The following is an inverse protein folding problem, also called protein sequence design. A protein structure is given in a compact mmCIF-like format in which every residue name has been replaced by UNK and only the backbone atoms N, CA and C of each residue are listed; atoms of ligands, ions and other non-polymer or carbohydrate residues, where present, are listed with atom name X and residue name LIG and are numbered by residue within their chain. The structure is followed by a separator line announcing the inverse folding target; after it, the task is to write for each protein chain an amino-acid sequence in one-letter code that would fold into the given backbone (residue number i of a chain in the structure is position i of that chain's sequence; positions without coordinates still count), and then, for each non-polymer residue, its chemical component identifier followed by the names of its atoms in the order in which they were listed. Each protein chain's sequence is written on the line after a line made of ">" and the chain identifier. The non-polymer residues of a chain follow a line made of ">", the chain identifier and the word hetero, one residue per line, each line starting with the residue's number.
data_IF_652907202358
#
_entry.id   IF_652907202358
#
_cell.length_a   1.000
_cell.length_b   1.000
_cell.length_c   1.000
_cell.angle_alpha   90.00
_cell.angle_beta   90.00
_cell.angle_gamma   90.00
#
_symmetry.space_group_name_H-M   'P 1'
#
loop_
_entity.id
_entity.type
_entity.pdbx_description
1 polymer ?
#
# COMPACT_ATOMS: atom_id res chain seq x y z
N UNK A 1 -4.98 -14.31 9.63
CA UNK A 1 -5.36 -13.13 8.08
C UNK A 1 -3.60 -12.71 8.35
N UNK A 2 -2.44 -13.11 7.13
CA UNK A 2 -1.17 -12.56 6.86
C UNK A 2 -1.68 -11.30 5.77
N UNK A 3 -0.84 -10.23 5.72
CA UNK A 3 -0.76 -8.88 5.19
C UNK A 3 0.90 -9.14 3.92
N UNK A 4 0.70 -9.21 2.86
CA UNK A 4 1.83 -9.36 2.57
C UNK A 4 2.16 -7.76 1.41
N UNK A 5 2.97 -7.10 2.00
CA UNK A 5 2.80 -5.46 1.63
C UNK A 5 3.88 -5.42 0.42
N UNK A 6 3.88 -4.98 -1.16
CA UNK A 6 4.53 -4.86 -1.93
C UNK A 6 5.12 -3.35 -2.48
N UNK A 7 6.45 -3.01 -2.09
CA UNK A 7 6.70 -1.76 -2.37
C UNK A 7 8.02 -1.61 -3.01
N UNK A 8 8.34 -0.27 -3.63
CA UNK A 8 9.56 -0.16 -4.88
C UNK A 8 8.85 1.01 -5.12
N UNK A 9 9.90 1.09 -6.29
CA UNK A 9 10.35 2.41 -7.07
C UNK A 9 9.31 2.36 -7.99
N UNK A 10 8.33 3.62 -8.61
CA UNK A 10 7.35 2.83 -9.94
C UNK A 10 8.29 2.42 -11.62
N UNK A 11 7.99 1.46 -11.84
CA UNK A 11 8.30 0.22 -12.99
C UNK A 11 9.43 -0.94 -12.78
N UNK A 12 9.58 -0.96 -10.99
CA UNK A 12 9.92 -2.09 -11.04
C UNK A 12 9.51 -3.85 -11.26
N UNK A 13 8.17 -3.44 -11.44
CA UNK A 13 7.17 -4.87 -11.31
C UNK A 13 7.00 -5.26 -10.15
N UNK A 14 5.89 -4.27 -9.52
CA UNK A 14 5.81 -4.26 -8.03
C UNK A 14 4.07 -5.17 -8.51
N UNK A 15 3.11 -5.09 -8.78
CA UNK A 15 2.01 -5.39 -9.72
C UNK A 15 1.83 -6.78 -9.87
N UNK A 16 3.15 -6.97 -10.90
CA UNK A 16 3.22 -8.46 -11.79
C UNK A 16 3.60 -9.21 -10.15
N UNK A 17 4.53 -9.02 -9.42
CA UNK A 17 5.06 -9.70 -8.72
C UNK A 17 4.07 -10.13 -7.61
N UNK A 18 3.20 -8.94 -7.04
CA UNK A 18 2.02 -9.25 -6.18
C UNK A 18 1.09 -10.08 -7.03
N UNK A 19 0.60 -9.94 -7.98
CA UNK A 19 0.01 -10.86 -8.55
C UNK A 19 0.09 -12.06 -8.70
N UNK A 20 1.35 -12.54 -9.26
CA UNK A 20 1.94 -13.74 -9.47
C UNK A 20 1.98 -14.66 -8.19
N UNK A 21 2.21 -13.57 -6.64
CA UNK A 21 2.45 -14.25 -4.99
C UNK A 21 1.09 -14.66 -5.05
N UNK A 22 -0.17 -13.69 -5.17
CA UNK A 22 -1.53 -14.08 -4.54
C UNK A 22 -1.84 -15.51 -5.47
N UNK A 23 -1.84 -15.22 -6.94
CA UNK A 23 -2.11 -16.68 -7.59
C UNK A 23 -1.00 -17.85 -7.18
N UNK A 24 -0.35 -17.98 -6.51
CA UNK A 24 0.43 -18.82 -5.79
C UNK A 24 -0.02 -18.94 -4.43
N UNK A 25 -0.63 -18.45 -3.73
CA UNK A 25 -1.58 -18.83 -2.65
C UNK A 25 -2.47 -19.57 -2.73
N UNK A 26 -3.26 -18.81 -3.86
CA UNK A 26 -4.30 -19.11 -4.37
C UNK A 26 -4.41 -20.60 -4.83
N UNK A 27 -3.63 -21.28 -5.74
CA UNK A 27 -3.17 -22.39 -6.09
C UNK A 27 -2.84 -23.08 -4.82
N UNK A 28 -2.38 -23.00 -3.65
CA UNK A 28 -2.12 -23.63 -2.23
C UNK A 28 -3.27 -23.78 -1.98
N UNK A 29 -4.74 -23.45 -1.90
CA UNK A 29 -5.84 -23.35 -1.27
C UNK A 29 -6.04 -22.13 -0.44
N UNK A 30 -5.25 -21.05 -0.56
CA UNK A 30 -6.10 -19.90 0.40
C UNK A 30 -6.60 -19.14 -0.05
N UNK A 31 -7.46 -19.19 0.73
CA UNK A 31 -8.34 -18.02 0.33
C UNK A 31 -7.61 -16.22 0.24
N UNK A 32 -7.45 -15.82 -1.24
CA UNK A 32 -6.57 -14.60 -1.16
C UNK A 32 -6.98 -13.29 -1.97
N UNK A 33 -6.56 -12.48 -1.22
CA UNK A 33 -7.24 -11.32 -1.86
C UNK A 33 -5.93 -10.58 -2.50
N UNK A 34 -5.64 -10.13 -3.19
CA UNK A 34 -4.60 -8.90 -4.03
C UNK A 34 -5.33 -7.65 -4.15
N UNK A 35 -5.19 -6.89 -4.07
CA UNK A 35 -5.52 -5.34 -3.67
C UNK A 35 -4.44 -4.60 -3.87
N UNK A 36 -5.30 -3.21 -4.76
CA UNK A 36 -3.99 -2.27 -5.38
C UNK A 36 -4.90 -1.22 -4.09
N UNK A 37 -3.40 -0.20 -3.87
CA UNK A 37 -3.60 1.13 -3.48
C UNK A 37 -3.16 2.03 -4.64
N UNK A 38 -2.73 1.63 -5.47
CA UNK A 38 -2.10 2.23 -7.03
C UNK A 38 -3.07 3.24 -7.54
N UNK A 39 -3.44 4.34 -7.66
CA UNK A 39 -4.55 5.02 -8.19
C UNK A 39 -4.06 4.82 -9.84
N UNK A 40 -3.13 3.97 -10.35
CA UNK A 40 -2.79 3.78 -11.67
C UNK A 40 -3.70 2.68 -12.07
N UNK A 41 -4.50 1.90 -11.15
CA UNK A 41 -5.45 0.90 -11.58
C UNK A 41 -4.78 -0.44 -12.52
N UNK A 42 -3.59 -0.95 -12.27
CA UNK A 42 -2.55 -1.19 -13.19
C UNK A 42 -2.93 -2.89 -12.81
N UNK A 43 -3.63 -3.45 -11.63
CA UNK A 43 -3.46 -4.54 -11.42
C UNK A 43 -4.73 -5.34 -11.78
N UNK A 44 -5.86 -5.05 -12.06
CA UNK A 44 -6.82 -5.47 -13.16
C UNK A 44 -6.11 -5.67 -15.00
N UNK A 45 -5.14 -4.79 -15.16
CA UNK A 45 -4.62 -4.73 -16.42
C UNK A 45 -3.14 -6.01 -16.37
N UNK A 46 -2.76 -6.61 -15.31
CA UNK A 46 -1.81 -7.59 -14.76
C UNK A 46 -2.32 -8.67 -14.77
N UNK A 47 -3.41 -9.03 -14.69
CA UNK A 47 -4.66 -10.29 -14.91
C UNK A 47 -4.65 -10.34 -16.04
N UNK A 48 -5.15 -8.96 -17.32
CA UNK A 48 -5.55 -9.55 -18.51
C UNK A 48 -7.43 -9.71 -18.90
N UNK A 49 -7.24 -8.93 -17.85
CA UNK A 49 -9.31 -8.72 -16.95
C UNK A 49 -9.65 -8.04 -18.27
N UNK A 50 -9.60 -7.08 -18.89
CA UNK A 50 -10.20 -5.80 -19.59
C UNK A 50 -11.34 -5.28 -19.00
N UNK A 51 -12.17 -4.77 -19.38
CA UNK A 51 -12.76 -4.08 -18.49
C UNK A 51 -13.88 -4.49 -17.34
N UNK A 52 -13.08 -5.70 -17.23
CA UNK A 52 -14.74 -6.51 -16.45
C UNK A 52 -14.41 -5.77 -14.94
N UNK A 53 -13.85 -4.65 -14.66
CA UNK A 53 -13.72 -4.00 -12.87
C UNK A 53 -14.28 -2.72 -13.26
N UNK A 54 -14.18 -2.21 -14.46
CA UNK A 54 -15.08 -0.79 -15.05
C UNK A 54 -16.35 -1.15 -14.90
N UNK A 55 -16.69 -2.32 -15.24
CA UNK A 55 -17.94 -2.94 -15.39
C UNK A 55 -18.98 -3.14 -14.06
N UNK A 56 -18.02 -3.28 -13.12
CA UNK A 56 -18.63 -3.73 -11.71
C UNK A 56 -18.79 -2.97 -10.65
N UNK A 57 -18.43 -1.57 -11.25
CA UNK A 57 -19.23 -0.56 -10.50
C UNK A 57 -19.11 -0.39 -9.09
N UNK A 58 -18.25 -1.49 -8.40
CA UNK A 58 -18.06 -1.43 -6.87
C UNK A 58 -16.51 -1.67 -6.48
N UNK A 59 -16.00 -0.91 -5.36
CA UNK A 59 -14.97 -1.40 -4.64
C UNK A 59 -14.78 -2.93 -3.95
N UNK A 60 -16.11 -3.52 -3.89
CA UNK A 60 -16.05 -4.66 -3.57
C UNK A 60 -15.12 -5.72 -4.24
N UNK A 61 -14.28 -6.83 -3.31
CA UNK A 61 -13.73 -7.89 -3.80
C UNK A 61 -13.94 -8.58 -5.44
N UNK A 62 -13.49 -8.60 -6.22
CA UNK A 62 -14.03 -9.45 -7.43
C UNK A 62 -13.21 -11.08 -7.11
N UNK A 63 -14.05 -11.91 -7.23
CA UNK A 63 -13.52 -13.28 -7.69
C UNK A 63 -13.24 -13.71 -9.00
N UNK A 64 -12.13 -13.90 -9.34
CA UNK A 64 -10.98 -13.85 -10.56
C UNK A 64 -10.93 -15.06 -10.70
N UNK A 65 -10.63 -16.12 -9.74
CA UNK A 65 -10.45 -17.64 -9.82
C UNK A 65 -10.43 -18.42 -8.79
N UNK A 66 -10.17 -19.24 -8.60
CA UNK A 66 -10.33 -20.29 -7.17
C UNK A 66 -9.56 -20.21 -6.22
N UNK A 67 -10.33 -19.61 -5.36
CA UNK A 67 -9.63 -19.27 -4.08
C UNK A 67 -9.03 -17.51 -4.19
N UNK A 68 -8.69 -16.85 -5.48
CA UNK A 68 -8.67 -15.71 -5.67
C UNK A 68 -9.31 -14.38 -5.96
N UNK A 69 -9.21 -13.34 -5.21
CA UNK A 69 -9.95 -12.52 -5.25
C UNK A 69 -8.89 -11.04 -5.33
N UNK A 70 -9.63 -10.14 -6.32
CA UNK A 70 -8.90 -8.84 -7.16
C UNK A 70 -9.89 -7.98 -6.28
N UNK A 71 -9.05 -6.71 -5.86
CA UNK A 71 -10.07 -5.26 -5.56
C UNK A 71 -9.17 -4.11 -6.01
N UNK A 72 -9.48 -3.05 -6.25
CA UNK A 72 -9.11 -1.89 -6.96
C UNK A 72 -9.40 -0.65 -6.05
N UNK A 73 -8.76 0.14 -5.07
CA UNK A 73 -9.70 1.32 -4.78
C UNK A 73 -9.59 2.36 -5.18
N UNK A 74 -10.77 2.47 -5.44
CA UNK A 74 -11.25 4.07 -6.35
C UNK A 74 -11.75 4.91 -5.33
N UNK A 75 -11.07 5.85 -5.42
CA UNK A 75 -11.19 7.50 -4.55
C UNK A 75 -12.80 7.56 -4.68
N UNK A 76 -13.22 7.81 -6.25
CA UNK A 76 -14.16 8.61 -6.56
C UNK A 76 -15.19 7.58 -6.23
N UNK A 77 -15.36 6.31 -5.51
CA UNK A 77 -16.49 5.62 -5.59
C UNK A 77 -16.39 5.67 -3.47
N UNK A 78 -15.58 5.85 -3.06
CA UNK A 78 -14.94 5.21 -1.90
C UNK A 78 -15.57 7.20 -1.25
N UNK A 79 -15.54 8.09 -1.79
CA UNK A 79 -16.01 9.58 -1.57
C UNK A 79 -17.81 8.97 -1.26
N UNK A 80 -17.79 8.48 -2.45
CA UNK A 80 -19.03 9.12 -2.18
C UNK A 80 -19.99 7.67 -1.03
N UNK A 81 -18.83 6.65 -0.74
CA UNK A 81 -19.79 5.87 0.75
C UNK A 81 -19.29 6.04 1.69
N UNK A 82 -17.72 6.74 1.74
CA UNK A 82 -17.32 6.91 3.15
C UNK A 82 -17.08 8.33 3.40
N UNK A 83 -16.69 9.61 2.48
CA UNK A 83 -16.79 10.39 2.73
C UNK A 83 -17.46 11.65 2.48
N UNK A 84 -18.87 10.88 2.19
CA UNK A 84 -19.68 12.02 1.63
C UNK A 84 -19.47 13.85 2.43
N UNK A 85 -20.20 13.14 3.99
CA UNK A 85 -20.56 14.75 5.00
C UNK A 85 -19.07 14.95 5.13
N UNK A 86 -17.70 14.72 5.26
CA UNK A 86 -16.29 15.02 4.60
C UNK A 86 -16.18 16.35 3.51
N UNK A 87 -16.80 15.31 2.69
CA UNK A 87 -16.54 16.49 0.99
C UNK A 87 -17.13 17.36 1.05
N UNK A 88 -18.17 17.27 1.68
CA UNK A 88 -19.37 18.24 1.32
C UNK A 88 -18.76 19.35 2.31
N UNK A 89 -18.41 19.10 3.36
CA UNK A 89 -17.89 20.05 4.15
C UNK A 89 -17.14 20.87 3.44
N UNK A 90 -15.92 20.25 2.60
CA UNK A 90 -14.36 21.03 2.04
C UNK A 90 -15.38 20.97 0.98
N UNK A 91 -16.18 20.91 0.67
CA UNK A 91 -16.74 21.67 -0.86
C UNK A 91 -17.22 23.07 -0.26
N UNK A 92 -18.11 23.04 0.59
CA UNK A 92 -18.81 24.13 1.15
C UNK A 92 -17.51 24.90 1.06
N UNK A 93 -16.74 24.68 1.88
CA UNK A 93 -15.49 26.31 2.21
C UNK A 93 -15.06 26.73 0.83
N UNK A 94 -14.95 25.92 0.17
CA UNK A 94 -14.07 26.02 -1.23
C UNK A 94 -14.66 26.73 -1.83
N UNK A 95 -16.29 26.56 -1.93
CA UNK A 95 -17.19 27.41 -2.63
C UNK A 95 -17.59 29.13 -1.85
N UNK A 96 -17.30 28.75 -0.48
CA UNK A 96 -17.02 30.36 0.31
C UNK A 96 -15.87 31.05 -0.51
N UNK A 97 -15.57 30.64 -0.95
CA UNK A 97 -13.44 31.04 -1.43
C UNK A 97 -14.02 31.48 -2.41
N UNK A 98 -14.86 31.20 -3.48
CA UNK A 98 -15.08 31.22 -4.79
C UNK A 98 -14.37 30.66 -5.75
N UNK A 99 -14.75 29.37 -5.26
CA UNK A 99 -14.59 27.94 -6.09
C UNK A 99 -15.96 27.44 -6.27
N UNK A 100 -16.21 27.46 -7.46
CA UNK A 100 -17.54 26.94 -7.93
C UNK A 100 -17.73 25.92 -8.93
N UNK A 101 -18.70 24.60 -8.82
CA UNK A 101 -18.88 23.87 -9.72
C UNK A 101 -17.78 22.51 -9.47
N UNK A 102 -17.40 21.76 -10.57
CA UNK A 102 -16.16 20.81 -10.32
C UNK A 102 -15.09 21.15 -10.08
N UNK A 103 -14.49 22.24 -10.20
CA UNK A 103 -13.13 23.02 -9.14
C UNK A 103 -13.25 22.27 -7.74
N UNK A 104 -14.24 23.19 -7.56
CA UNK A 104 -14.84 22.85 -5.94
C UNK A 104 -14.83 21.61 -5.35
N UNK A 105 -14.96 20.78 -6.33
CA UNK A 105 -15.21 19.30 -5.61
C UNK A 105 -14.06 18.12 -5.93
N UNK A 106 -13.20 18.41 -6.80
CA UNK A 106 -11.70 17.86 -7.25
C UNK A 106 -11.02 18.37 -5.94
N UNK A 107 -11.22 19.68 -5.88
CA UNK A 107 -9.86 19.82 -4.20
C UNK A 107 -10.94 19.63 -3.14
N UNK A 108 -11.95 19.05 -3.16
CA UNK A 108 -11.82 18.34 -1.99
C UNK A 108 -11.80 16.58 -1.60
N UNK A 109 -10.75 16.21 -3.10
CA UNK A 109 -9.99 15.21 -2.47
C UNK A 109 -8.75 15.50 -1.91
N UNK A 110 -9.26 15.14 -0.43
CA UNK A 110 -7.52 14.77 0.17
C UNK A 110 -6.92 14.35 -0.06
N UNK A 111 -5.34 14.66 0.18
CA UNK A 111 -4.42 13.50 -0.13
C UNK A 111 -4.33 12.63 0.56
N UNK A 112 -4.50 11.14 0.42
CA UNK A 112 -4.45 9.95 2.03
C UNK A 112 -5.88 9.43 1.77
N UNK A 113 -6.49 9.83 0.68
CA UNK A 113 -7.78 8.78 1.36
C UNK A 113 -7.68 7.63 0.52
N UNK A 114 -7.03 7.41 -0.19
CA UNK A 114 -7.01 6.26 -1.24
C UNK A 114 -6.45 5.27 -0.34
N UNK A 115 -5.10 5.57 0.72
CA UNK A 115 -4.46 5.34 1.80
C UNK A 115 -5.23 4.61 2.67
N UNK A 116 -5.84 5.57 3.20
CA UNK A 116 -7.05 5.52 4.50
C UNK A 116 -8.10 4.64 4.34
N UNK A 117 -8.91 4.63 3.05
CA UNK A 117 -9.60 3.48 2.17
C UNK A 117 -9.35 2.48 2.25
N UNK A 118 -8.09 1.90 2.24
CA UNK A 118 -7.43 0.95 2.22
C UNK A 118 -7.66 0.49 3.05
N UNK A 119 -6.81 0.41 3.99
CA UNK A 119 -6.43 0.68 5.42
C UNK A 119 -7.92 0.29 6.27
N UNK A 120 -9.31 1.04 5.42
CA UNK A 120 -10.43 0.55 6.65
C UNK A 120 -10.86 -1.29 5.79
N UNK A 121 -10.37 -1.18 4.52
CA UNK A 121 -10.73 -2.51 3.83
C UNK A 121 -9.64 -3.62 4.58
N UNK A 122 -8.62 -3.35 4.94
CA UNK A 122 -7.67 -4.25 5.51
C UNK A 122 -8.15 -4.68 7.11
N UNK A 123 -8.62 -3.78 7.61
CA UNK A 123 -9.15 -3.71 8.85
C UNK A 123 -10.44 -4.37 8.95
N UNK A 124 -11.30 -4.36 7.59
CA UNK A 124 -12.60 -5.31 7.86
C UNK A 124 -12.36 -6.22 7.42
N UNK A 125 -11.46 -6.81 6.79
CA UNK A 125 -11.11 -7.98 6.18
C UNK A 125 -10.30 -8.90 7.29
N UNK A 126 -9.37 -7.90 8.43
CA UNK A 126 -8.67 -8.91 9.44
C UNK A 126 -9.97 -8.59 10.44
N UNK A 127 -10.88 -7.98 10.81
CA UNK A 127 -12.06 -8.68 11.46
C UNK A 127 -12.80 -9.51 11.31
N UNK A 128 -13.22 -9.28 10.06
CA UNK A 128 -14.14 -10.46 9.54
C UNK A 128 -13.72 -12.11 9.02
N UNK A 129 -11.79 -11.81 9.27
CA UNK A 129 -11.74 -13.61 8.68
C UNK A 129 -11.53 -13.70 7.43
N UNK A 130 -12.32 -12.83 6.95
CA UNK A 130 -13.06 -13.29 5.20
C UNK A 130 -11.63 -14.04 4.56
N UNK A 131 -10.84 -13.09 4.32
CA UNK A 131 -9.35 -13.78 3.52
C UNK A 131 -8.29 -14.56 4.67
N UNK A 132 -7.32 -15.59 4.23
CA UNK A 132 -6.37 -16.31 4.56
C UNK A 132 -5.21 -15.05 4.90
N UNK A 133 -4.99 -14.59 3.34
CA UNK A 133 -3.48 -13.82 3.19
C UNK A 133 -4.40 -12.76 2.08
N UNK A 134 -3.84 -11.36 2.31
CA UNK A 134 -3.88 -10.22 1.65
C UNK A 134 -3.02 -9.58 0.84
N UNK A 135 -2.75 -9.90 -0.09
CA UNK A 135 -1.72 -8.94 -0.72
C UNK A 135 -1.94 -7.83 -1.30
N UNK A 136 -0.97 -6.91 -1.04
CA UNK A 136 -1.11 -5.16 -1.02
C UNK A 136 0.02 -5.04 -2.15
N UNK A 137 -0.97 -4.29 -2.96
CA UNK A 137 -0.03 -4.23 -4.00
C UNK A 137 0.53 -2.51 -4.11
N UNK A 138 1.39 -2.06 -3.45
CA UNK A 138 1.39 -0.33 -3.28
C UNK A 138 1.83 0.70 -4.00
N UNK A 139 1.65 1.66 -4.28
CA UNK A 139 1.63 2.77 -4.98
C UNK A 139 3.34 3.03 -4.91
N UNK A 140 4.10 3.66 -6.02
CA UNK A 140 5.75 4.09 -5.93
C UNK A 140 5.86 4.61 -4.07
N UNK A 141 7.35 4.35 -3.62
CA UNK A 141 7.66 4.21 -2.59
C UNK A 141 7.11 5.44 -1.47
N UNK A 142 7.11 6.18 -1.99
CA UNK A 142 6.78 7.87 -1.44
C UNK A 142 5.12 7.52 -1.15
N UNK A 143 4.32 6.92 -1.51
CA UNK A 143 3.11 7.24 -1.33
C UNK A 143 2.52 5.74 -0.58
N UNK A 144 3.33 4.43 -0.36
CA UNK A 144 3.73 3.50 0.43
C UNK A 144 4.00 4.17 1.96
N UNK A 145 4.70 4.74 2.16
CA UNK A 145 5.40 5.13 3.13
C UNK A 145 4.27 6.01 3.66
N UNK A 146 3.70 6.90 2.93
CA UNK A 146 2.65 7.47 3.53
C UNK A 146 1.64 6.89 4.36
N UNK A 147 1.22 5.43 3.57
CA UNK A 147 0.10 4.53 3.87
C UNK A 147 0.61 3.94 5.21
N UNK A 148 1.78 3.60 5.29
CA UNK A 148 2.34 3.39 6.72
C UNK A 148 2.44 4.11 7.73
N UNK A 149 2.53 5.63 8.39
CA UNK A 149 2.16 6.39 8.96
C UNK A 149 1.46 7.41 9.33
N UNK A 150 0.36 7.06 8.40
CA UNK A 150 -0.69 8.03 8.35
C UNK A 150 -1.72 7.38 9.78
N UNK A 151 -2.04 6.15 10.03
CA UNK A 151 -2.83 5.55 11.03
C UNK A 151 -1.55 6.25 12.74
N UNK A 152 -0.78 6.63 13.00
CA UNK A 152 0.29 6.85 14.05
C UNK A 152 -0.35 8.31 13.85
N UNK A 153 -0.45 9.25 13.01
CA UNK A 153 -0.87 10.36 12.70
C UNK A 153 -1.96 10.51 13.34
N UNK A 154 -3.13 9.83 12.39
CA UNK A 154 -4.15 10.46 12.75
C UNK A 154 -4.69 9.73 14.39
N UNK A 155 -4.26 8.69 14.82
CA UNK A 155 -4.06 8.45 16.50
C UNK A 155 -3.86 9.55 17.24
N UNK A 156 -2.66 10.33 16.87
CA UNK A 156 -1.90 11.29 17.74
C UNK A 156 -3.27 12.52 17.48
N UNK A 157 -3.41 12.99 16.43
CA UNK A 157 -4.66 14.19 15.95
C UNK A 157 -5.67 13.97 16.61
N UNK A 158 -6.12 12.47 16.68
CA UNK A 158 -7.74 12.38 17.85
C UNK A 158 -7.42 12.46 19.13
N UNK A 159 -6.38 11.90 19.57
CA UNK A 159 -5.72 11.93 20.72
C UNK A 159 -5.88 13.35 21.60
N UNK A 160 -5.16 14.68 20.62
CA UNK A 160 -4.88 15.32 21.49
C UNK A 160 -5.21 17.10 20.53
N UNK A 161 -5.88 16.85 19.57
CA UNK A 161 -6.56 18.18 18.63
C UNK A 161 -8.02 17.85 18.45
N UNK A 162 -8.26 16.42 18.09
CA UNK A 162 -9.98 16.81 18.01
C UNK A 162 -11.16 16.70 18.86
N UNK A 163 -10.89 16.47 20.02
CA UNK A 163 -11.45 16.56 21.12
C UNK A 163 -11.38 18.07 21.52
N UNK A 164 -10.58 18.96 21.49
CA UNK A 164 -10.19 20.07 21.57
C UNK A 164 -10.88 20.83 20.66
N UNK A 165 -10.31 20.89 19.19
CA UNK A 165 -11.57 21.28 18.30
C UNK A 165 -13.04 21.11 18.62
N UNK A 166 -13.46 19.69 17.90
CA UNK A 166 -15.06 19.45 18.87
C UNK A 166 -15.48 20.32 19.88
N UNK A 167 -14.64 20.64 21.12
CA UNK A 167 -15.46 21.63 21.62
C UNK A 167 -15.55 22.92 21.67
N UNK A 168 -14.30 23.38 20.88
CA UNK A 168 -14.49 24.70 20.44
C UNK A 168 -14.98 25.14 19.46
N UNK A 169 -15.48 24.14 18.61
CA UNK A 169 -16.09 24.18 17.86
C UNK A 169 -17.93 24.41 18.10
N UNK A 170 -18.18 23.57 19.55
CA UNK A 170 -19.60 24.23 19.78
C UNK A 170 -20.05 25.49 20.76
N UNK A 171 -18.97 25.73 21.42
CA UNK A 171 -18.77 26.43 22.15
C UNK A 171 -18.57 27.66 21.72
N UNK A 172 -18.35 28.31 20.18
CA UNK A 172 -18.20 29.07 18.74
C UNK A 172 -19.44 29.05 18.33
N UNK A 173 -20.24 28.11 17.88
CA UNK A 173 -21.23 27.70 16.81
C UNK A 173 -22.36 28.84 17.27
N UNK A 174 -22.88 28.96 18.94
CA UNK A 174 -23.73 30.30 18.76
C UNK A 174 -23.54 31.50 18.50
N UNK A 175 -22.53 32.08 18.65
CA UNK A 175 -21.49 33.34 17.87
C UNK A 175 -21.23 33.67 17.13
N UNK A 176 -21.06 32.55 15.83
CA UNK A 176 -20.86 32.43 15.03
C UNK A 176 -21.63 32.99 14.21
N UNK A 177 -22.95 32.09 14.35
CA UNK A 177 -24.32 32.22 13.87
C UNK A 177 -25.23 34.06 13.40
N UNK A 178 -24.24 35.02 14.42
CA UNK A 178 -24.66 35.95 14.53
C UNK A 178 -23.34 36.86 13.65
N UNK A 179 -22.38 36.72 13.82
CA UNK A 179 -21.33 37.62 12.93
C UNK A 179 -21.57 37.40 11.63
N UNK A 180 -21.48 36.37 10.74
CA UNK A 180 -21.49 36.61 9.59
C UNK A 180 -21.76 34.82 8.89
N UNK A 181 -21.32 34.96 7.68
CA UNK A 181 -21.72 33.46 6.53
C UNK A 181 -20.33 32.73 7.04
N UNK A 182 -19.84 32.52 7.97
CA UNK A 182 -18.74 31.29 8.81
C UNK A 182 -19.56 30.20 8.64
N UNK A 183 -19.05 29.44 7.23
CA UNK A 183 -19.81 27.85 7.88
C UNK A 183 -18.62 27.50 8.74
N UNK A 184 -18.89 27.22 9.70
CA UNK A 184 -18.74 26.10 10.94
C UNK A 184 -18.87 24.75 10.24
N UNK A 185 -17.71 23.67 10.51
CA UNK A 185 -18.15 22.07 10.85
C UNK A 185 -20.13 21.91 11.29
N UNK A 186 -20.32 21.15 10.73
CA UNK A 186 -21.64 20.89 11.09
C UNK A 186 -20.89 19.34 12.09
N UNK A 187 -21.91 19.10 12.99
CA UNK A 187 -21.84 18.20 14.18
C UNK A 187 -21.36 16.59 13.15
N UNK A 188 -22.22 16.24 12.51
CA UNK A 188 -22.21 15.20 11.38
C UNK A 188 -20.40 14.78 10.68
N UNK A 189 -20.03 16.19 10.36
CA UNK A 189 -18.49 16.15 10.33
C UNK A 189 -17.64 15.51 11.25
N UNK A 190 -17.61 15.94 12.63
CA UNK A 190 -17.05 15.34 13.58
C UNK A 190 -17.21 13.43 13.74
N UNK A 191 -18.52 13.58 13.35
CA UNK A 191 -19.67 12.30 13.91
C UNK A 191 -18.40 11.13 12.64
N UNK A 192 -18.45 11.86 11.64
CA UNK A 192 -17.72 10.92 10.38
C UNK A 192 -16.29 11.14 10.21
N UNK A 193 -15.41 11.77 10.63
CA UNK A 193 -14.38 11.79 11.15
C UNK A 193 -14.15 10.75 12.27
N UNK A 194 -14.82 10.70 13.27
CA UNK A 194 -14.93 9.78 14.28
C UNK A 194 -14.96 8.04 14.16
N UNK A 195 -16.07 7.97 13.07
CA UNK A 195 -16.57 6.37 12.41
C UNK A 195 -15.41 6.25 11.22
N UNK A 196 -14.94 6.66 10.88
CA UNK A 196 -13.49 6.51 9.94
C UNK A 196 -12.34 6.19 11.64
N UNK A 197 -11.75 7.18 11.73
CA UNK A 197 -10.87 6.59 12.94
C UNK A 197 -11.39 5.32 12.97
N UNK A 198 -12.33 5.18 13.80
CA UNK A 198 -12.70 3.69 14.38
C UNK A 198 -12.66 2.71 13.07
N UNK A 199 -13.05 3.36 12.10
CA UNK A 199 -12.79 1.68 11.41
C UNK A 199 -11.54 1.51 10.93
N UNK A 200 -10.36 2.36 11.30
CA UNK A 200 -9.35 2.11 10.77
C UNK A 200 -8.08 1.70 12.19
N UNK A 201 -8.76 1.76 13.32
CA UNK A 201 -8.38 1.62 14.61
C UNK A 201 -7.76 0.50 14.62
N UNK A 202 -6.30 0.29 15.20
CA UNK A 202 -5.50 -0.95 15.15
C UNK A 202 -5.20 -1.70 14.21
N UNK A 203 -4.98 -0.66 12.51
CA UNK A 203 -4.34 -1.16 11.10
C UNK A 203 -2.93 -0.99 11.95
N UNK A 204 -2.07 -0.22 12.19
CA UNK A 204 -0.82 0.42 12.95
C UNK A 204 -0.52 -0.80 13.16
N UNK A 205 -0.86 -1.23 15.00
CA UNK A 205 -1.02 -2.45 15.30
C UNK A 205 -0.67 -3.62 14.77
N UNK A 206 -1.26 -3.71 14.15
CA UNK A 206 -1.36 -4.89 12.64
C UNK A 206 -0.26 -5.24 11.65
N UNK A 207 -0.16 -3.91 11.06
CA UNK A 207 0.68 -3.31 10.41
C UNK A 207 2.51 -3.80 11.09
N UNK A 208 2.77 -3.53 12.52
CA UNK A 208 3.92 -3.45 12.54
C UNK A 208 4.40 -5.24 13.95
N UNK A 209 3.17 -6.03 13.83
CA UNK A 209 3.04 -7.53 13.95
C UNK A 209 3.59 -8.00 12.76
N UNK A 210 4.68 -8.46 12.74
CA UNK A 210 5.45 -9.34 11.64
C UNK A 210 4.88 -10.86 11.61
N UNK A 211 4.44 -11.04 12.46
CA UNK A 211 3.79 -12.09 12.72
C UNK A 211 2.07 -12.36 11.34
N UNK A 212 1.77 -11.12 11.75
CA UNK A 212 0.76 -10.84 10.76
C UNK A 212 1.00 -10.08 9.47
N UNK A 213 2.22 -9.05 8.93
CA UNK A 213 2.59 -8.27 8.55
C UNK A 213 4.19 -8.53 8.10
N UNK A 214 4.30 -8.48 6.83
CA UNK A 214 5.58 -8.56 5.94
C UNK A 214 5.61 -7.62 4.91
N UNK A 215 6.78 -6.37 4.65
CA UNK A 215 6.74 -6.07 3.74
C UNK A 215 8.15 -6.83 3.11
N UNK A 216 7.60 -6.25 1.56
CA UNK A 216 8.63 -6.76 0.48
C UNK A 216 9.04 -5.88 -0.81
N UNK A 217 10.16 -5.48 -0.42
CA UNK A 217 10.82 -4.35 -1.41
C UNK A 217 11.28 -5.03 -2.87
N UNK A 218 10.77 -4.30 -3.41
CA UNK A 218 10.93 -4.40 -5.04
C UNK A 218 12.19 -3.42 -5.88
N UNK A 219 13.36 -4.38 -6.17
CA UNK A 219 14.39 -2.95 -6.60
C UNK A 219 14.82 -3.97 -7.94
N UNK A 220 15.37 -3.25 -9.37
CA UNK A 220 16.32 -3.33 -9.76
C UNK A 220 17.67 -3.44 -9.66
N UNK A 221 18.24 -4.21 -10.57
CA UNK A 221 20.24 -4.29 -10.14
C UNK A 221 20.34 -2.90 -10.79
N UNK A 222 20.19 -1.66 -10.54
CA UNK A 222 20.21 -0.60 -11.03
C UNK A 222 20.54 0.59 -9.84
N UNK A 223 21.49 1.36 -9.76
CA UNK A 223 21.90 1.80 -8.86
C UNK A 223 21.14 3.01 -8.05
N UNK A 224 20.58 3.35 -8.95
CA UNK A 224 19.51 4.41 -8.44
C UNK A 224 18.54 3.87 -8.02
N UNK A 225 17.74 3.05 -8.62
CA UNK A 225 17.04 2.13 -8.00
C UNK A 225 17.40 1.50 -6.88
N UNK A 226 18.81 0.96 -6.32
CA UNK A 226 19.21 0.87 -5.21
C UNK A 226 19.00 1.51 -4.27
N UNK A 227 19.26 2.87 -4.52
CA UNK A 227 19.69 3.98 -3.43
C UNK A 227 18.06 4.31 -2.73
N UNK A 228 17.17 3.99 -3.57
CA UNK A 228 15.63 4.65 -3.57
C UNK A 228 15.39 3.24 -2.60
N UNK A 229 15.53 2.06 -2.52
CA UNK A 229 14.88 0.64 -2.17
C UNK A 229 15.39 1.19 -0.58
N UNK A 230 17.26 1.59 -0.53
CA UNK A 230 17.84 1.18 0.90
C UNK A 230 17.28 2.84 1.99
N UNK A 231 16.44 3.81 0.96
CA UNK A 231 15.77 4.16 1.86
C UNK A 231 14.59 3.91 2.36
N UNK A 232 13.66 3.13 1.62
CA UNK A 232 12.48 2.92 1.57
C UNK A 232 12.85 1.33 2.82
N UNK A 233 13.94 0.91 2.89
CA UNK A 233 14.30 -0.08 3.51
C UNK A 233 14.16 0.34 5.49
N UNK A 234 15.08 1.40 5.56
CA UNK A 234 15.14 1.95 6.65
C UNK A 234 13.70 2.59 7.24
N UNK A 235 13.20 3.62 6.48
CA UNK A 235 11.92 3.95 6.44
C UNK A 235 10.59 3.01 7.38
N UNK A 236 10.61 1.85 6.70
CA UNK A 236 9.62 0.86 6.68
C UNK A 236 10.37 0.13 8.28
N UNK A 237 11.66 0.06 8.42
CA UNK A 237 12.21 -0.37 10.00
C UNK A 237 12.19 0.70 10.69
N UNK A 238 12.19 2.07 10.69
CA UNK A 238 11.84 3.02 11.61
C UNK A 238 10.25 2.97 11.82
N UNK A 239 9.33 2.57 11.06
CA UNK A 239 7.77 2.60 11.43
C UNK A 239 7.79 1.23 12.17
N UNK A 240 8.70 0.28 12.61
CA UNK A 240 8.28 -0.72 12.97
C UNK A 240 7.91 -2.62 11.74
N UNK A 241 7.89 -1.99 10.77
CA UNK A 241 7.09 -2.55 10.21
C UNK A 241 8.71 -3.58 9.77
N UNK A 242 8.35 -5.31 9.72
CA UNK A 242 9.36 -6.27 9.41
C UNK A 242 9.85 -6.30 7.86
N UNK A 243 11.03 -5.84 7.22
CA UNK A 243 11.03 -6.47 5.77
C UNK A 243 11.33 -7.88 5.84
N UNK A 244 10.67 -8.84 4.77
CA UNK A 244 10.63 -10.25 5.23
C UNK A 244 11.45 -10.29 3.60
N UNK A 245 11.62 -9.93 2.59
CA UNK A 245 12.63 -10.12 1.77
C UNK A 245 13.15 -8.51 0.61
N UNK A 246 14.27 -8.63 -0.11
CA UNK A 246 14.41 -8.18 -1.18
C UNK A 246 13.80 -8.98 -2.34
N UNK A 247 13.07 -8.32 -3.23
CA UNK A 247 13.22 -8.95 -4.83
C UNK A 247 13.26 -8.02 -5.94
N UNK A 248 15.16 -8.81 -6.70
CA UNK A 248 15.53 -8.08 -7.79
C UNK A 248 14.76 -8.54 -8.92
N UNK A 249 14.81 -7.75 -9.27
CA UNK A 249 13.20 -8.32 -10.52
C UNK A 249 13.98 -7.48 -11.57
N UNK A 250 13.65 -8.39 -13.05
CA UNK A 250 14.38 -8.17 -14.19
C UNK A 250 16.22 -8.21 -14.25
N UNK A 251 16.78 -9.53 -13.38
CA UNK A 251 18.25 -9.82 -13.72
C UNK A 251 18.11 -10.66 -14.72
N UNK A 252 19.27 -9.98 -15.80
CA UNK A 252 19.58 -10.26 -17.03
C UNK A 252 19.88 -11.70 -17.03
N UNK A 253 19.03 -12.72 -17.76
CA UNK A 253 19.64 -14.45 -17.45
C UNK A 253 21.10 -14.37 -17.93
N UNK A 254 21.72 -15.54 -17.58
CA UNK A 254 23.18 -16.04 -18.42
C UNK A 254 23.23 -16.44 -19.59
N UNK A 255 21.94 -16.97 -20.10
CA UNK A 255 22.07 -17.34 -21.64
C UNK A 255 22.16 -16.37 -22.53
N UNK A 256 22.05 -15.13 -22.12
CA UNK A 256 22.16 -14.06 -22.92
C UNK A 256 23.39 -13.38 -23.28
N UNK A 257 24.55 -13.87 -23.66
CA UNK A 257 25.68 -13.43 -24.23
C UNK A 257 26.51 -12.87 -24.92
N UNK A 258 25.42 -11.76 -25.75
CA UNK A 258 25.79 -10.98 -26.54
C UNK A 258 26.71 -9.91 -25.99
N UNK A 259 27.37 -9.42 -26.78
CA UNK A 259 28.61 -8.65 -26.57
C UNK A 259 27.92 -6.72 -25.95
N UNK A 260 26.82 -6.74 -26.54
CA UNK A 260 25.86 -5.89 -25.61
C UNK A 260 25.67 -5.59 -24.71
N UNK A 261 25.44 -6.57 -24.43
CA UNK A 261 25.07 -7.03 -22.87
C UNK A 261 26.31 -7.34 -22.14
N UNK A 262 27.45 -7.35 -21.98
CA UNK A 262 28.59 -7.38 -21.27
C UNK A 262 28.63 -6.67 -20.38
N UNK A 263 28.46 -4.97 -20.84
CA UNK A 263 28.90 -4.13 -19.67
C UNK A 263 27.39 -4.01 -18.41
N UNK A 264 26.47 -4.38 -18.93
CA UNK A 264 24.92 -4.42 -18.21
C UNK A 264 25.17 -5.08 -17.38
N UNK A 265 25.64 -6.67 -17.42
CA UNK A 265 25.38 -7.47 -16.91
C UNK A 265 26.74 -7.39 -15.72
N UNK A 266 28.03 -7.17 -16.03
CA UNK A 266 28.85 -6.38 -15.18
C UNK A 266 28.52 -5.37 -13.55
N UNK A 267 27.90 -4.38 -14.58
CA UNK A 267 27.05 -3.49 -13.52
C UNK A 267 26.10 -3.79 -12.53
N UNK A 268 25.44 -4.87 -13.15
CA UNK A 268 24.03 -5.72 -12.62
C UNK A 268 25.08 -6.48 -11.54
N UNK A 269 26.05 -7.37 -12.03
CA UNK A 269 26.25 -8.20 -10.85
C UNK A 269 27.18 -7.15 -9.87
N UNK A 270 28.23 -5.95 -10.49
CA UNK A 270 28.59 -5.65 -9.12
C UNK A 270 26.96 -4.79 -8.47
N UNK A 271 26.25 -4.64 -8.55
CA UNK A 271 24.66 -3.83 -7.98
C UNK A 271 24.20 -5.21 -7.27
N UNK A 272 23.79 -6.19 -7.90
CA UNK A 272 23.50 -7.39 -6.79
C UNK A 272 24.33 -7.67 -6.00
N UNK A 273 25.75 -7.81 -6.25
CA UNK A 273 26.96 -7.88 -5.11
C UNK A 273 26.57 -7.08 -3.75
N UNK A 274 26.07 -5.83 -4.05
CA UNK A 274 26.19 -4.55 -3.27
C UNK A 274 24.51 -4.45 -2.69
N UNK A 275 23.57 -5.33 -3.28
CA UNK A 275 22.38 -5.35 -2.65
C UNK A 275 22.04 -6.45 -1.22
N UNK A 276 22.99 -7.38 -1.98
CA UNK A 276 23.23 -8.27 -0.55
C UNK A 276 24.02 -8.17 0.61
N UNK A 277 25.27 -7.26 0.43
CA UNK A 277 26.02 -6.95 1.37
C UNK A 277 24.90 -6.12 2.61
N UNK A 278 24.02 -4.83 1.58
CA UNK A 278 23.38 -4.10 2.78
C UNK A 278 22.67 -4.21 3.08
N UNK A 279 21.37 -5.48 2.20
CA UNK A 279 20.33 -5.82 2.90
C UNK A 279 20.28 -7.07 3.98
N UNK A 280 21.88 -7.58 4.14
CA UNK A 280 21.87 -8.54 4.81
C UNK A 280 21.50 -8.17 6.38
N UNK A 281 21.13 -9.30 7.15
CA UNK A 281 20.70 -10.66 6.76
C UNK A 281 19.11 -11.15 6.01
N UNK A 282 18.42 -9.68 5.49
CA UNK A 282 17.19 -9.83 4.58
C UNK A 282 17.61 -10.53 3.80
N UNK A 283 16.65 -11.51 3.30
CA UNK A 283 16.78 -12.53 2.12
C UNK A 283 16.57 -11.74 0.74
N UNK A 284 17.51 -12.59 -0.20
CA UNK A 284 17.49 -11.63 -0.69
C UNK A 284 17.02 -12.59 -2.64
N UNK A 285 15.80 -12.11 -3.29
CA UNK A 285 15.29 -13.46 -4.75
C UNK A 285 15.68 -12.43 -5.65
N UNK A 286 16.16 -13.11 -6.72
CA UNK A 286 16.29 -12.67 -8.20
C UNK A 286 15.45 -13.22 -9.20
N UNK A 287 14.74 -12.14 -9.46
CA UNK A 287 13.85 -12.72 -10.61
C UNK A 287 14.55 -12.64 -11.79
N UNK A 288 14.35 -13.50 -12.78
CA UNK A 288 14.81 -13.02 -14.25
C UNK A 288 14.14 -12.25 -15.39
N UNK A 289 14.58 -11.83 -15.86
CA UNK A 289 14.26 -10.94 -17.22
C UNK A 289 13.45 -12.22 -18.05
N UNK A 290 12.12 -11.69 -18.49
CA UNK A 290 11.54 -12.30 -19.20
C UNK A 290 11.62 -12.04 -20.81
N UNK A 291 11.53 -12.40 -21.66
CA UNK A 291 11.66 -12.36 -22.70
C UNK A 291 9.55 -11.24 -23.51
N UNK A 292 8.81 -11.72 -22.75
CA UNK A 292 8.04 -11.11 -23.07
C UNK A 292 7.39 -10.32 -21.83
N UNK A 293 6.07 -9.28 -21.59
CA UNK A 293 6.01 -8.93 -20.95
C UNK A 293 4.71 -9.96 -19.95
N UNK A 294 4.47 -9.78 -18.50
CA UNK A 294 3.76 -10.86 -18.21
C UNK A 294 2.45 -10.41 -17.25
N UNK A 295 1.70 -10.87 -18.74
CA UNK A 295 0.16 -10.27 -18.41
C UNK A 295 -0.44 -11.24 -18.54
N UNK A 296 -1.97 -11.37 -17.59
CA UNK A 296 -2.64 -12.73 -17.94
C UNK A 296 -2.08 -14.00 -17.18
N UNK A 297 -3.13 -14.82 -16.48
CA UNK A 297 -3.01 -15.87 -15.52
C UNK A 297 -1.88 -16.97 -15.90
N UNK A 298 -1.64 -17.03 -16.83
CA UNK A 298 -0.37 -18.33 -17.50
C UNK A 298 1.01 -17.48 -17.43
N UNK A 299 1.32 -16.60 -17.50
CA UNK A 299 2.52 -15.52 -17.65
C UNK A 299 2.57 -15.57 -16.05
N UNK A 300 1.74 -14.96 -15.34
CA UNK A 300 2.05 -15.07 -13.65
C UNK A 300 1.69 -15.89 -12.93
N UNK A 301 1.53 -16.93 -14.02
CA UNK A 301 1.49 -18.54 -12.72
C UNK A 301 3.48 -18.51 -13.04
N UNK A 302 3.83 -18.39 -14.35
CA UNK A 302 5.33 -18.81 -14.95
C UNK A 302 5.76 -18.13 -14.19
N UNK A 303 5.67 -16.96 -13.80
CA UNK A 303 6.33 -15.53 -13.30
C UNK A 303 6.54 -15.85 -11.29
N UNK A 304 5.48 -16.66 -11.01
CA UNK A 304 5.20 -17.60 -9.86
C UNK A 304 6.09 -18.60 -9.41
N UNK A 305 6.11 -19.28 -10.53
CA UNK A 305 7.55 -20.47 -10.49
C UNK A 305 8.80 -20.27 -10.69
N UNK A 306 8.90 -18.78 -10.69
CA UNK A 306 10.65 -18.41 -10.65
C UNK A 306 10.84 -17.67 -9.67
N UNK A 307 9.60 -16.94 -9.27
CA UNK A 307 10.09 -16.11 -7.23
C UNK A 307 10.23 -17.42 -6.72
N UNK A 308 8.90 -18.10 -6.45
CA UNK A 308 9.07 -19.48 -5.43
C UNK A 308 9.42 -20.56 -6.27
N UNK A 309 10.08 -21.53 -4.77
CA UNK A 309 10.61 -22.50 -4.94
C UNK A 309 8.59 -23.76 -4.71
N UNK A 310 9.16 -24.81 -5.36
CA UNK A 310 7.93 -25.88 -4.85
C UNK A 310 7.89 -26.27 -3.90
N UNK A 311 6.42 -26.47 -3.20
CA UNK A 311 5.97 -26.39 -1.97
C UNK A 311 6.14 -24.95 -1.02
N UNK A 312 6.86 -24.26 -1.78
CA UNK A 312 7.52 -22.88 -0.99
C UNK A 312 5.91 -22.40 -0.70
N UNK A 313 5.72 -22.00 0.69
CA UNK A 313 4.23 -20.95 0.81
C UNK A 313 4.83 -19.44 1.08
N UNK A 314 4.73 -18.77 0.24
CA UNK A 314 4.55 -17.56 -0.06
C UNK A 314 3.75 -16.60 1.61
N UNK A 315 3.12 -17.27 2.05
CA UNK A 315 2.86 -16.07 3.35
C UNK A 315 3.64 -17.02 4.75
N UNK A 316 4.25 -17.56 4.70
CA UNK A 316 5.33 -18.19 5.76
C UNK A 316 5.90 -17.00 6.07
N UNK A 317 5.85 -16.69 7.65
CA UNK A 317 6.90 -15.98 8.40
C UNK A 317 8.50 -16.36 8.31
N UNK A 318 9.01 -15.57 7.53
CA UNK A 318 10.12 -15.99 7.30
C UNK A 318 10.90 -15.25 8.42
N UNK A 319 11.12 -13.74 8.81
CA UNK A 319 11.53 -12.61 9.87
C UNK A 319 10.29 -12.63 11.03
N UNK A 320 10.60 -12.56 12.37
CA UNK A 320 10.08 -12.32 13.24
C UNK A 320 11.16 -10.99 14.10
N UNK A 321 12.22 -10.52 13.70
CA UNK A 321 12.90 -9.86 14.29
C UNK A 321 12.98 -8.69 13.77
N UNK A 322 12.83 -7.57 14.23
CA UNK A 322 13.43 -5.80 13.49
C UNK A 322 14.67 -6.11 12.93
N UNK A 323 14.95 -5.66 11.84
CA UNK A 323 16.28 -5.42 11.69
C UNK A 323 17.35 -4.59 12.22
N UNK A 324 16.16 -3.18 12.80
CA UNK A 324 17.03 -2.21 13.78
C UNK A 324 15.99 -2.20 14.88
N UNK A 325 16.81 -2.48 16.42
CA UNK A 325 15.91 -1.49 17.76
C UNK A 325 17.06 -0.84 17.64
N UNK A 326 15.69 0.67 18.11
CA UNK A 326 16.06 1.69 18.64
C UNK A 326 15.43 2.28 20.04
N UNK A 327 17.17 1.95 20.79
CA UNK A 327 16.66 2.37 22.56
C UNK A 327 16.42 3.85 22.57
N UNK A 328 15.83 4.33 23.64
CA UNK A 328 15.92 5.29 24.08
C UNK A 328 16.32 5.57 25.20
N UNK A 329 18.32 6.42 24.91
CA UNK A 329 18.97 6.62 26.42
C UNK A 329 18.78 8.26 26.27
N UNK A 330 18.00 8.68 27.64
CA UNK A 330 17.70 10.02 27.94
C UNK A 330 17.17 10.92 26.47
N UNK A 331 17.58 11.71 26.17
CA UNK A 331 16.99 12.59 24.68
C UNK A 331 18.04 12.05 23.79
N UNK A 332 19.00 10.80 23.36
CA UNK A 332 19.42 10.13 22.20
C UNK A 332 18.42 8.81 21.85
N UNK A 333 18.82 8.93 20.60
CA UNK A 333 18.28 7.33 20.07
C UNK A 333 19.72 6.66 19.60
N UNK A 334 19.54 5.46 20.01
CA UNK A 334 20.28 4.30 20.09
C UNK A 334 19.86 3.23 19.00
#
# INVERSE_FOLDING_TARGET
>A
MRILLYSGKGGVGKTSLAAATAIRLAQMGKRTLVMSIDPAHSLADSFDLGGALFEAQTSDPLQIGPQLFLQEVNINREMKRHWGAISAYVTSVFRTSGLEGVEAEEMAILPGMEELSAMMYVNQYRRSGEFEVVVLDCAPTAESLRFVSLPTTLEWYMKHVFGLERSLMKAVRPIANRLGPVKLPPESYFQNVQDLFDKIAGVDTALEDSSVTSVRLITNAEKMVLRETQRAFVYFSLHGLTVDHIIVNRVLPDEVQDGFFRSIREEQNATLAAIEQYFAPVPVRRVPMFPNEMLGFDRLTQLASKLYAEGEDPAAITRVTRPFTFARDGDHYE
#
